data_IF_659454670579
#
_entry.id   IF_659454670579
#
_cell.length_a   1.000
_cell.length_b   1.000
_cell.length_c   1.000
_cell.angle_alpha   90.00
_cell.angle_beta   90.00
_cell.angle_gamma   90.00
#
_symmetry.space_group_name_H-M   'P 1'
#
loop_
_entity.id
_entity.type
_entity.pdbx_description
1 polymer ?
#
# COMPACT_ATOMS: atom_id res chain seq x y z
N UNK A 1 41.49 -35.05 19.05
CA UNK A 1 42.25 -34.64 20.56
C UNK A 1 42.64 -34.53 21.85
N UNK A 2 41.32 -34.07 21.85
CA UNK A 2 40.59 -33.62 23.59
C UNK A 2 40.76 -34.87 24.19
N UNK A 3 40.04 -35.76 23.89
CA UNK A 3 39.76 -36.97 24.50
C UNK A 3 40.80 -37.87 24.63
N UNK A 4 41.94 -38.24 23.74
CA UNK A 4 43.57 -38.28 24.06
C UNK A 4 44.20 -38.05 25.42
N UNK A 5 44.02 -36.57 25.54
CA UNK A 5 44.81 -35.90 26.62
C UNK A 5 44.53 -35.83 27.99
N UNK A 6 43.13 -36.35 27.96
CA UNK A 6 41.60 -36.54 29.07
C UNK A 6 42.49 -37.90 29.82
N UNK A 7 42.70 -38.54 29.16
CA UNK A 7 43.05 -40.81 28.75
C UNK A 7 44.06 -40.63 29.45
N UNK A 8 45.24 -39.62 29.20
CA UNK A 8 46.77 -39.71 29.48
C UNK A 8 46.75 -39.36 31.11
N UNK A 9 45.82 -38.62 31.22
CA UNK A 9 45.96 -37.42 32.51
C UNK A 9 44.60 -38.37 33.43
N UNK A 10 44.45 -39.46 32.95
CA UNK A 10 43.95 -40.41 33.75
C UNK A 10 44.80 -41.51 34.34
N UNK A 11 45.66 -42.01 33.56
CA UNK A 11 46.08 -43.16 33.69
C UNK A 11 48.01 -42.50 34.71
N UNK A 12 47.94 -41.02 35.05
CA UNK A 12 48.75 -40.80 35.96
C UNK A 12 48.18 -40.43 37.12
N UNK A 13 46.84 -40.80 37.48
CA UNK A 13 46.58 -40.65 39.06
C UNK A 13 46.39 -42.22 39.77
N UNK A 14 46.41 -42.76 39.14
CA UNK A 14 46.14 -44.38 39.38
C UNK A 14 46.57 -44.68 40.75
N UNK A 15 46.76 -43.56 41.90
CA UNK A 15 47.11 -44.29 43.38
C UNK A 15 46.01 -43.91 44.28
N UNK A 16 45.36 -44.05 44.49
CA UNK A 16 44.38 -43.68 45.19
C UNK A 16 42.61 -44.46 44.57
N UNK A 17 42.51 -46.00 45.51
CA UNK A 17 41.46 -46.60 44.83
C UNK A 17 40.30 -46.76 45.73
N UNK A 18 39.05 -46.67 44.74
CA UNK A 18 37.92 -46.59 46.03
C UNK A 18 36.57 -45.29 45.32
N UNK A 19 36.86 -44.54 44.72
CA UNK A 19 36.09 -43.76 44.04
C UNK A 19 36.51 -43.41 42.96
N UNK A 20 37.40 -43.70 42.24
CA UNK A 20 37.67 -43.82 41.02
C UNK A 20 37.49 -44.71 39.38
N UNK A 21 37.01 -45.77 39.94
CA UNK A 21 36.37 -46.45 39.40
C UNK A 21 34.81 -46.18 38.80
N UNK A 22 34.24 -45.53 39.67
CA UNK A 22 32.83 -45.56 39.19
C UNK A 22 32.63 -43.89 38.08
N UNK A 23 33.67 -42.95 38.93
CA UNK A 23 34.00 -41.90 37.94
C UNK A 23 34.35 -41.68 36.65
N UNK A 24 35.56 -43.07 36.28
CA UNK A 24 35.87 -43.97 34.91
C UNK A 24 34.86 -44.06 34.10
N UNK A 25 34.17 -45.07 34.98
CA UNK A 25 33.12 -45.14 33.66
C UNK A 25 31.88 -44.20 33.61
N UNK A 26 31.46 -43.18 34.59
CA UNK A 26 30.84 -42.24 34.12
C UNK A 26 31.88 -41.28 32.83
N UNK A 27 32.67 -41.58 33.43
CA UNK A 27 33.30 -40.36 32.21
C UNK A 27 33.14 -40.97 30.42
N UNK A 28 33.37 -42.41 30.84
CA UNK A 28 33.41 -43.40 29.61
C UNK A 28 32.43 -43.62 28.99
N UNK A 29 31.52 -43.11 29.46
CA UNK A 29 29.54 -43.00 28.92
C UNK A 29 29.76 -41.36 28.71
N UNK A 30 29.98 -40.84 29.08
CA UNK A 30 29.94 -39.47 28.64
C UNK A 30 30.92 -39.38 27.44
N UNK A 31 31.95 -39.96 27.34
CA UNK A 31 32.65 -40.00 26.13
C UNK A 31 32.16 -40.57 24.87
N UNK A 32 31.34 -41.70 24.78
CA UNK A 32 30.83 -42.41 24.20
C UNK A 32 29.17 -41.23 23.92
N UNK A 33 28.82 -40.75 24.57
CA UNK A 33 27.27 -39.98 24.44
C UNK A 33 28.19 -38.88 23.21
N UNK A 34 29.31 -38.30 24.07
CA UNK A 34 29.60 -36.87 22.82
C UNK A 34 30.03 -37.75 21.83
N UNK A 35 30.50 -38.41 21.91
CA UNK A 35 31.15 -38.75 20.43
C UNK A 35 30.28 -39.18 19.42
N UNK A 36 28.62 -39.56 20.08
CA UNK A 36 27.56 -39.97 19.24
C UNK A 36 26.72 -39.07 18.91
N UNK A 37 27.08 -37.57 19.53
CA UNK A 37 26.13 -36.20 19.60
C UNK A 37 27.21 -35.40 18.57
N UNK A 38 28.11 -35.46 18.45
CA UNK A 38 29.25 -35.43 17.45
C UNK A 38 29.04 -35.72 15.95
N UNK A 39 28.67 -37.24 15.87
CA UNK A 39 28.03 -37.95 14.60
C UNK A 39 26.84 -37.58 14.13
N UNK A 40 26.15 -37.66 15.21
CA UNK A 40 24.91 -36.70 14.57
C UNK A 40 24.71 -35.16 14.05
N UNK A 41 25.26 -34.48 14.66
CA UNK A 41 26.14 -32.81 14.46
C UNK A 41 26.52 -32.81 13.46
N UNK A 42 27.58 -33.90 13.14
CA UNK A 42 27.87 -33.73 11.86
C UNK A 42 26.91 -33.91 10.65
N UNK A 43 26.06 -35.45 10.69
CA UNK A 43 24.96 -35.57 9.74
C UNK A 43 24.35 -34.51 9.76
N UNK A 44 23.82 -34.16 10.77
CA UNK A 44 22.56 -32.29 10.16
C UNK A 44 23.42 -31.61 9.61
N UNK A 45 25.01 -31.57 9.65
CA UNK A 45 25.49 -30.51 9.22
C UNK A 45 25.58 -30.47 7.62
N UNK A 46 26.09 -31.87 6.97
CA UNK A 46 25.86 -32.36 5.81
C UNK A 46 24.71 -32.55 5.34
N UNK A 47 23.58 -33.08 6.17
CA UNK A 47 22.19 -32.40 5.49
C UNK A 47 21.91 -30.79 5.14
N UNK A 48 22.27 -30.07 6.03
CA UNK A 48 21.96 -28.34 6.05
C UNK A 48 22.77 -28.62 5.02
N UNK A 49 23.81 -28.55 5.07
CA UNK A 49 24.79 -27.70 3.63
C UNK A 49 24.34 -28.70 2.24
N UNK A 50 23.91 -29.92 1.71
CA UNK A 50 22.98 -30.38 0.78
C UNK A 50 21.91 -29.73 0.43
N UNK A 51 20.75 -29.70 1.72
CA UNK A 51 19.96 -28.60 1.44
C UNK A 51 20.23 -27.00 0.73
N UNK A 52 21.12 -26.48 1.49
CA UNK A 52 21.67 -25.21 0.34
C UNK A 52 21.98 -25.42 -0.48
N UNK A 53 23.18 -26.69 -0.62
CA UNK A 53 23.27 -26.98 -2.10
C UNK A 53 21.98 -27.01 -3.04
N UNK A 54 21.15 -27.64 -2.96
CA UNK A 54 19.71 -27.83 -3.38
C UNK A 54 19.09 -26.35 -3.54
N UNK A 55 18.87 -25.82 -2.59
CA UNK A 55 18.67 -24.08 -2.89
C UNK A 55 19.12 -23.24 -4.25
N UNK A 56 20.16 -23.59 -3.55
CA UNK A 56 21.19 -22.68 -4.47
C UNK A 56 21.35 -23.20 -6.04
N UNK A 57 21.21 -24.10 -6.24
CA UNK A 57 20.82 -24.95 -7.58
C UNK A 57 19.75 -25.25 -8.45
N UNK A 58 18.25 -24.54 -7.49
CA UNK A 58 17.28 -24.42 -8.13
C UNK A 58 17.34 -23.74 -8.52
N UNK A 59 17.03 -23.40 -10.17
CA UNK A 59 16.95 -22.24 -10.57
C UNK A 59 15.79 -21.40 -9.93
N UNK A 60 16.21 -20.06 -9.61
CA UNK A 60 15.27 -19.29 -8.90
C UNK A 60 13.53 -19.32 -8.83
N UNK A 61 12.86 -19.16 -7.72
CA UNK A 61 11.88 -19.46 -7.89
C UNK A 61 11.75 -17.56 -8.19
N UNK A 62 12.35 -17.07 -8.78
CA UNK A 62 11.85 -15.24 -9.17
C UNK A 62 10.10 -15.63 -9.56
N UNK A 63 9.81 -15.62 -8.32
CA UNK A 63 8.34 -14.51 -7.86
C UNK A 63 8.76 -13.94 -9.07
N UNK A 64 8.00 -14.11 -10.20
CA UNK A 64 7.61 -12.80 -10.78
C UNK A 64 7.30 -11.49 -10.61
N UNK A 65 8.11 -10.57 -10.77
CA UNK A 65 7.78 -9.05 -9.61
C UNK A 65 6.65 -8.88 -10.06
N UNK A 66 5.90 -8.49 -8.52
CA UNK A 66 4.84 -7.67 -8.94
C UNK A 66 4.46 -6.44 -9.69
N UNK A 67 3.65 -6.38 -10.79
CA UNK A 67 3.52 -5.55 -11.31
C UNK A 67 3.42 -3.60 -10.43
N UNK A 68 3.86 -2.67 -10.72
CA UNK A 68 4.20 -1.89 -10.09
C UNK A 68 2.50 -0.77 -10.65
N UNK A 69 2.22 -1.16 -11.22
CA UNK A 69 0.73 -0.12 -11.96
C UNK A 69 0.04 -1.49 -12.77
N UNK A 70 -1.48 -0.91 -12.33
CA UNK A 70 -2.37 -1.31 -13.70
C UNK A 70 -2.42 -1.39 -15.03
N UNK A 71 -1.28 -0.40 -15.44
CA UNK A 71 -0.27 -0.27 -16.69
C UNK A 71 -0.04 -1.49 -17.21
N UNK A 72 0.95 -2.27 -16.33
CA UNK A 72 1.40 -3.05 -16.88
C UNK A 72 0.78 -4.39 -17.54
N UNK A 73 -0.37 -4.37 -16.69
CA UNK A 73 -1.68 -6.21 -16.84
C UNK A 73 -2.86 -5.67 -17.97
N UNK A 74 -3.12 -5.69 -19.28
CA UNK A 74 -4.00 -5.11 -19.94
C UNK A 74 -5.33 -6.12 -19.78
N UNK A 75 -5.84 -6.63 -19.01
CA UNK A 75 -6.96 -7.59 -18.87
C UNK A 75 -7.88 -7.64 -17.61
N UNK A 76 -6.95 -7.21 -16.38
CA UNK A 76 -7.34 -7.48 -14.72
C UNK A 76 -7.62 -6.49 -14.45
N UNK A 77 -8.98 -6.85 -13.65
CA UNK A 77 -9.55 -5.40 -13.24
C UNK A 77 -9.86 -5.83 -11.18
N UNK A 78 -8.66 -6.68 -10.83
CA UNK A 78 -8.37 -6.32 -9.58
C UNK A 78 -6.91 -7.26 -9.46
N UNK A 79 -5.88 -6.41 -8.89
CA UNK A 79 -4.16 -6.47 -9.01
C UNK A 79 -3.56 -6.49 -7.72
N UNK A 80 -2.50 -7.67 -7.47
CA UNK A 80 -1.82 -6.95 -6.80
C UNK A 80 -0.25 -6.40 -7.23
N UNK A 81 -0.52 -5.03 -6.71
CA UNK A 81 0.77 -4.40 -7.21
C UNK A 81 1.84 -4.17 -6.60
N UNK A 82 2.92 -3.58 -6.36
CA UNK A 82 4.12 -3.40 -5.42
C UNK A 82 4.86 -2.21 -5.62
N UNK A 83 4.69 -1.15 -4.99
CA UNK A 83 5.13 0.18 -4.78
C UNK A 83 6.52 0.15 -3.66
N UNK A 84 7.38 0.03 -4.08
CA UNK A 84 8.28 0.04 -2.97
C UNK A 84 8.75 0.99 -2.16
N UNK A 85 8.09 2.35 -2.90
CA UNK A 85 7.98 3.57 -1.66
C UNK A 85 7.05 3.56 -0.90
N UNK A 86 6.28 2.65 -0.91
CA UNK A 86 5.20 2.14 0.55
C UNK A 86 5.41 0.82 1.45
N UNK A 87 5.83 0.10 0.76
CA UNK A 87 6.25 -1.48 1.00
C UNK A 87 6.79 -2.64 0.35
N UNK A 88 7.52 -3.41 0.71
CA UNK A 88 8.00 -4.16 -0.01
C UNK A 88 6.95 -5.23 0.11
N UNK A 89 5.75 -5.37 0.58
CA UNK A 89 5.07 -6.39 0.30
C UNK A 89 3.73 -5.79 -0.63
N UNK A 90 3.42 -6.73 -1.84
CA UNK A 90 2.33 -5.98 -2.70
C UNK A 90 0.85 -6.00 -1.85
N UNK A 91 -0.13 -4.52 -2.75
CA UNK A 91 -1.37 -4.49 -2.23
C UNK A 91 -2.54 -4.71 -3.18
N UNK A 92 -3.57 -5.37 -2.83
CA UNK A 92 -4.76 -4.92 -4.08
C UNK A 92 -5.15 -3.83 -4.27
N UNK A 93 -5.03 -3.59 -5.69
CA UNK A 93 -5.82 -2.55 -6.27
C UNK A 93 -6.70 -2.77 -6.90
N UNK A 94 -7.80 -1.85 -7.60
CA UNK A 94 -8.63 -2.21 -8.15
C UNK A 94 -8.66 -1.44 -9.94
N UNK A 95 -8.70 -2.39 -11.00
CA UNK A 95 -7.54 -1.41 -12.50
C UNK A 95 -9.28 -1.31 -13.05
N UNK A 96 -9.27 -0.05 -13.84
CA UNK A 96 -9.67 0.06 -15.12
C UNK A 96 -8.72 0.09 -16.37
N UNK A 97 -9.17 -0.72 -17.00
CA UNK A 97 -8.27 -1.59 -18.69
C UNK A 97 -8.90 -1.30 -19.44
N UNK A 98 -10.39 -0.09 -19.48
CA UNK A 98 -11.34 0.45 -20.80
C UNK A 98 -11.18 1.76 -21.12
N UNK A 99 -11.26 2.54 -20.37
CA UNK A 99 -11.48 3.69 -20.07
C UNK A 99 -10.36 4.40 -20.73
N UNK A 100 -10.64 5.45 -21.71
CA UNK A 100 -9.27 6.27 -21.79
C UNK A 100 -8.03 5.41 -22.20
N UNK A 101 -8.15 4.32 -22.78
CA UNK A 101 -6.92 3.19 -23.41
C UNK A 101 -6.43 2.42 -22.06
N UNK A 102 -7.59 2.12 -21.15
CA UNK A 102 -6.78 1.37 -19.63
C UNK A 102 -5.77 1.53 -19.19
N UNK A 103 -5.21 0.49 -18.01
CA UNK A 103 -4.11 0.89 -17.51
C UNK A 103 -3.88 1.69 -16.14
N UNK A 104 -5.67 2.09 -15.79
CA UNK A 104 -5.47 2.91 -14.54
C UNK A 104 -5.63 1.92 -13.57
N UNK A 105 -5.22 2.48 -12.28
CA UNK A 105 -5.50 2.33 -11.13
C UNK A 105 -6.45 3.44 -10.46
N UNK A 106 -7.52 2.51 -9.54
CA UNK A 106 -8.64 3.56 -9.21
C UNK A 106 -8.38 3.75 -7.25
N UNK A 107 -8.42 5.18 -7.51
CA UNK A 107 -7.74 5.62 -6.10
C UNK A 107 -9.37 6.10 -5.01
N UNK A 108 -10.42 6.12 -6.15
CA UNK A 108 -11.58 6.75 -5.44
C UNK A 108 -12.72 5.92 -6.27
N UNK A 109 -13.73 5.29 -5.08
CA UNK A 109 -15.25 4.88 -6.32
C UNK A 109 -16.41 5.68 -5.59
N UNK A 110 -17.10 6.27 -5.94
CA UNK A 110 -18.31 6.21 -5.42
C UNK A 110 -19.81 5.94 -6.25
N UNK A 111 -20.53 5.27 -6.04
CA UNK A 111 -21.30 4.22 -6.61
C UNK A 111 -22.68 3.95 -6.14
N UNK A 112 -22.89 3.73 -4.92
CA UNK A 112 -24.27 3.31 -4.10
C UNK A 112 -24.49 4.07 -3.07
N UNK A 113 -23.55 4.38 -2.05
CA UNK A 113 -23.48 5.02 -0.88
C UNK A 113 -23.50 4.19 0.40
N UNK A 114 -23.29 3.05 -0.15
CA UNK A 114 -22.66 1.82 0.43
C UNK A 114 -21.44 1.63 1.78
N UNK A 115 -20.53 2.86 1.42
CA UNK A 115 -19.48 3.33 2.30
C UNK A 115 -19.75 4.67 2.74
N UNK A 116 -19.45 4.64 4.17
CA UNK A 116 -19.34 5.85 4.60
C UNK A 116 -17.84 6.90 4.35
N UNK A 117 -18.41 7.77 3.85
CA UNK A 117 -16.87 8.65 4.01
C UNK A 117 -16.64 9.59 4.38
N UNK A 118 -17.39 10.25 5.80
CA UNK A 118 -17.41 11.03 6.70
C UNK A 118 -16.36 10.59 8.12
N UNK A 119 -15.01 9.76 7.37
CA UNK A 119 -14.29 9.18 8.67
C UNK A 119 -12.85 9.94 8.83
N UNK A 120 -12.35 9.50 9.89
CA UNK A 120 -11.57 10.06 10.29
C UNK A 120 -10.07 9.99 9.90
N UNK A 121 -8.97 10.90 10.10
CA UNK A 121 -7.37 10.66 9.43
C UNK A 121 -6.80 9.59 9.51
N UNK A 122 -7.09 8.78 10.29
CA UNK A 122 -6.33 7.42 10.35
C UNK A 122 -7.33 6.58 9.12
N UNK A 123 -8.46 6.68 8.72
CA UNK A 123 -8.86 6.05 8.23
C UNK A 123 -8.47 6.23 6.51
N UNK A 124 -8.54 7.88 6.64
CA UNK A 124 -8.25 8.26 4.99
C UNK A 124 -6.71 7.95 5.11
N UNK A 125 -5.77 7.81 5.87
CA UNK A 125 -4.11 7.28 5.52
C UNK A 125 -4.14 6.48 4.75
N UNK A 126 -4.44 5.05 5.63
CA UNK A 126 -4.79 3.76 5.67
C UNK A 126 -5.48 3.03 4.01
N UNK A 127 -6.94 4.18 3.59
CA UNK A 127 -7.56 4.01 3.31
C UNK A 127 -9.01 2.44 3.62
N UNK A 128 -9.79 2.55 3.00
CA UNK A 128 -11.37 1.92 3.61
C UNK A 128 -12.32 1.71 2.22
N UNK A 129 -13.45 0.75 2.54
CA UNK A 129 -14.31 0.27 2.08
C UNK A 129 -13.99 -0.66 1.03
N UNK A 130 -14.74 -1.11 0.08
CA UNK A 130 -14.42 -2.60 -0.92
C UNK A 130 -14.23 -2.13 -1.93
N UNK A 131 -12.86 -2.58 -2.45
CA UNK A 131 -12.19 -2.78 -3.97
C UNK A 131 -13.47 -2.95 -5.32
N UNK A 132 -14.34 -3.91 -4.67
CA UNK A 132 -15.46 -4.09 -6.11
C UNK A 132 -16.45 -3.07 -6.20
N UNK A 133 -16.40 -2.07 -5.29
CA UNK A 133 -17.72 -1.05 -4.74
C UNK A 133 -17.06 0.11 -4.48
N UNK A 134 -17.34 0.85 -3.45
CA UNK A 134 -17.06 2.06 -2.88
C UNK A 134 -15.98 2.19 -1.85
N UNK A 135 -14.80 2.98 -2.12
CA UNK A 135 -13.64 2.92 -1.34
C UNK A 135 -12.95 3.99 -2.03
N UNK A 136 -11.66 4.22 -0.96
CA UNK A 136 -10.57 5.08 -1.38
C UNK A 136 -9.17 4.20 -0.70
N UNK A 137 -8.30 4.36 -1.72
CA UNK A 137 -7.15 3.34 -1.74
C UNK A 137 -6.07 3.94 -0.33
N UNK A 138 -6.46 5.08 0.20
CA UNK A 138 -5.44 5.52 1.43
C UNK A 138 -4.10 6.72 0.77
N UNK A 139 -4.55 7.20 1.74
CA UNK A 139 -3.48 8.42 0.79
C UNK A 139 -1.93 7.98 1.27
N UNK A 140 -1.42 7.65 2.28
CA UNK A 140 -0.14 6.48 1.82
C UNK A 140 0.23 5.81 1.12
N UNK A 141 -1.01 5.07 0.70
CA UNK A 141 -0.39 4.02 -0.96
C UNK A 141 -0.45 5.25 -2.48
N UNK A 142 -1.54 6.28 -1.95
CA UNK A 142 -1.93 7.17 -2.95
C UNK A 142 -0.50 8.44 -3.26
N UNK A 143 0.17 8.25 -2.72
CA UNK A 143 1.78 9.33 -1.86
C UNK A 143 2.98 8.38 -2.26
N UNK A 144 2.96 7.14 -2.29
CA UNK A 144 4.24 6.64 -2.80
C UNK A 144 3.44 6.10 -4.32
N UNK A 145 2.30 5.89 -4.61
CA UNK A 145 2.52 5.84 -6.26
C UNK A 145 2.95 7.43 -7.16
N UNK A 146 2.58 8.30 -6.42
CA UNK A 146 2.45 9.95 -7.07
C UNK A 146 3.67 10.11 -6.77
N UNK A 147 4.81 9.36 -5.87
CA UNK A 147 6.01 9.99 -5.87
C UNK A 147 7.18 8.71 -6.65
N UNK A 148 6.81 7.82 -6.91
CA UNK A 148 7.50 6.83 -7.46
C UNK A 148 7.85 7.11 -9.19
N UNK A 149 6.93 7.70 -9.72
CA UNK A 149 6.67 7.87 -10.98
C UNK A 149 5.39 9.06 -11.09
N UNK A 150 5.72 9.98 -12.48
CA UNK A 150 4.51 11.20 -12.78
C UNK A 150 3.30 10.33 -13.19
N UNK A 151 2.12 10.62 -12.59
CA UNK A 151 0.71 10.30 -12.78
C UNK A 151 0.15 11.09 -13.20
N UNK A 152 -0.53 10.72 -14.41
CA UNK A 152 -1.94 11.56 -14.56
C UNK A 152 -2.98 11.02 -13.81
N UNK A 153 -3.86 12.06 -13.71
CA UNK A 153 -5.70 11.50 -13.05
C UNK A 153 -6.49 11.79 -13.93
N UNK A 154 -7.25 10.64 -13.94
CA UNK A 154 -8.64 10.44 -14.81
C UNK A 154 -10.12 10.76 -13.70
N UNK A 155 -10.76 11.83 -13.50
CA UNK A 155 -11.56 12.13 -12.82
C UNK A 155 -13.16 11.54 -13.64
N UNK A 156 -13.92 10.77 -13.28
CA UNK A 156 -15.10 10.18 -14.53
C UNK A 156 -16.48 10.32 -13.42
N UNK A 157 -16.99 11.10 -14.12
CA UNK A 157 -18.39 11.45 -13.44
C UNK A 157 -20.17 10.81 -13.91
N UNK A 158 -21.00 10.56 -13.07
CA UNK A 158 -22.24 10.27 -13.72
C UNK A 158 -23.46 10.84 -12.56
N UNK A 159 -24.33 11.59 -13.34
CA UNK A 159 -25.26 12.12 -12.50
C UNK A 159 -26.45 11.25 -12.47
N UNK A 160 -27.67 11.24 -12.06
CA UNK A 160 -28.92 10.39 -11.81
C UNK A 160 -29.61 10.39 -13.52
N UNK A 161 -29.80 11.09 -14.57
CA UNK A 161 -30.25 10.86 -15.50
C UNK A 161 -29.39 10.24 -16.46
N UNK A 162 -28.21 9.54 -15.94
CA UNK A 162 -26.90 9.06 -16.79
C UNK A 162 -26.06 9.96 -17.95
N UNK A 163 -25.66 11.21 -17.30
CA UNK A 163 -25.41 11.85 -18.07
C UNK A 163 -23.45 11.36 -17.71
N UNK A 164 -22.89 11.19 -18.46
CA UNK A 164 -21.32 11.27 -18.23
C UNK A 164 -20.79 12.42 -18.53
N UNK A 165 -19.51 12.74 -17.57
CA UNK A 165 -18.32 13.45 -17.87
C UNK A 165 -16.86 13.16 -17.22
N UNK A 166 -15.96 13.57 -17.88
CA UNK A 166 -15.25 13.26 -17.43
C UNK A 166 -13.72 14.34 -17.19
N UNK A 167 -13.17 14.90 -16.34
CA UNK A 167 -11.79 15.26 -16.36
C UNK A 167 -10.51 14.66 -16.21
N UNK A 168 -9.73 15.29 -17.03
CA UNK A 168 -8.00 14.61 -16.96
C UNK A 168 -7.13 16.02 -16.20
N UNK A 169 -6.28 15.36 -15.41
CA UNK A 169 -5.36 16.28 -15.10
C UNK A 169 -3.91 15.82 -15.15
N UNK A 170 -3.34 16.40 -16.23
CA UNK A 170 -2.09 15.44 -16.83
C UNK A 170 -0.63 15.25 -15.68
N UNK A 171 -0.69 15.74 -14.59
CA UNK A 171 0.46 15.66 -13.38
C UNK A 171 -0.39 15.55 -11.91
N UNK A 172 -0.93 14.54 -11.77
CA UNK A 172 -1.35 14.37 -10.26
C UNK A 172 -0.17 14.25 -8.95
N UNK A 173 -0.22 14.76 -8.52
CA UNK A 173 0.84 14.14 -7.33
C UNK A 173 0.49 15.07 -5.47
N UNK A 174 0.74 13.78 -4.72
CA UNK A 174 0.40 13.96 -3.24
C UNK A 174 1.24 14.21 -2.68
N UNK A 175 1.62 14.84 -1.88
CA UNK A 175 2.73 15.34 -0.79
C UNK A 175 2.61 14.16 0.79
N UNK A 176 3.87 14.12 1.29
CA UNK A 176 3.70 13.12 2.57
C UNK A 176 2.80 13.68 3.32
N UNK A 177 2.44 12.47 4.57
CA UNK A 177 2.17 12.56 5.91
C UNK A 177 2.70 13.73 7.00
N UNK A 178 3.99 14.20 6.69
CA UNK A 178 4.65 15.44 6.75
C UNK A 178 4.11 16.56 6.48
N UNK A 179 3.80 16.55 5.22
CA UNK A 179 3.31 17.61 4.83
C UNK A 179 1.17 17.77 4.56
N UNK A 180 0.97 16.87 5.40
CA UNK A 180 -0.61 17.28 5.12
C UNK A 180 -1.16 16.43 4.14
N UNK A 181 -0.38 15.60 3.46
CA UNK A 181 -0.80 15.21 2.00
C UNK A 181 -1.05 16.19 1.45
N UNK A 182 -0.30 17.25 1.42
CA UNK A 182 -0.92 18.77 0.56
C UNK A 182 -0.93 18.00 -1.52
N UNK A 183 -2.12 18.32 -2.08
CA UNK A 183 -2.22 18.14 -2.85
C UNK A 183 -1.17 19.51 -3.60
N UNK A 184 0.03 18.39 -4.70
CA UNK A 184 1.23 19.51 -5.44
C UNK A 184 0.93 19.43 -6.11
N UNK A 185 0.40 19.02 -7.17
CA UNK A 185 0.08 19.01 -8.45
C UNK A 185 -0.97 18.72 -9.25
N UNK A 186 -1.51 18.95 -10.03
CA UNK A 186 -2.71 18.69 -10.87
C UNK A 186 -2.41 19.17 -12.24
N UNK A 187 -1.42 19.50 -12.34
CA UNK A 187 -0.57 20.16 -13.81
C UNK A 187 -2.20 20.48 -14.59
N UNK A 188 -2.05 20.50 -16.28
CA UNK A 188 -3.39 20.96 -16.72
C UNK A 188 -5.10 20.49 -16.99
N UNK A 189 -5.51 20.64 -16.58
CA UNK A 189 -6.93 20.43 -16.70
C UNK A 189 -6.89 19.89 -18.48
N UNK A 190 -8.10 18.75 -18.91
CA UNK A 190 -8.72 18.76 -19.93
C UNK A 190 -9.83 17.59 -19.57
N UNK A 191 -11.28 18.13 -20.81
CA UNK A 191 -12.59 17.56 -20.41
C UNK A 191 -13.53 18.31 -21.01
N UNK A 192 -14.59 17.92 -20.24
CA UNK A 192 -16.21 17.71 -20.63
C UNK A 192 -16.86 17.74 -19.33
N UNK A 193 -16.08 17.93 -18.48
CA UNK A 193 -16.95 17.87 -16.77
C UNK A 193 -16.61 19.39 -16.53
N UNK A 194 -15.45 20.33 -16.97
CA UNK A 194 -15.12 21.32 -16.56
C UNK A 194 -13.80 21.36 -15.26
N UNK A 195 -13.08 22.14 -15.17
CA UNK A 195 -12.29 21.83 -14.09
C UNK A 195 -12.60 22.47 -12.88
N UNK A 196 -13.10 21.25 -11.26
CA UNK A 196 -13.17 21.56 -10.31
C UNK A 196 -12.07 21.13 -9.38
N UNK A 197 -11.02 20.86 -9.46
CA UNK A 197 -9.86 20.39 -9.01
C UNK A 197 -8.52 21.47 -8.92
N UNK A 198 -8.37 21.90 -10.21
CA UNK A 198 -7.05 23.10 -9.40
C UNK A 198 -6.85 24.31 -8.80
N UNK A 199 -8.01 24.68 -8.24
CA UNK A 199 -8.83 25.19 -7.28
C UNK A 199 -8.45 24.99 -5.92
N UNK A 200 -8.31 23.79 -5.62
CA UNK A 200 -7.78 22.68 -4.55
C UNK A 200 -6.40 22.56 -4.64
N UNK A 201 -5.04 23.08 -5.67
CA UNK A 201 -4.04 22.59 -5.85
C UNK A 201 -3.00 23.59 -4.64
N UNK A 202 -2.51 22.77 -3.98
CA UNK A 202 -1.22 23.35 -3.06
C UNK A 202 -2.23 23.39 -1.60
N UNK A 203 -3.44 22.83 -1.23
CA UNK A 203 -4.14 22.91 -0.49
C UNK A 203 -3.81 21.22 0.35
N UNK A 204 -3.66 21.80 1.73
CA UNK A 204 -3.36 20.55 2.72
C UNK A 204 -4.85 19.85 2.85
N UNK A 205 -4.64 18.02 2.78
CA UNK A 205 -5.84 16.92 3.17
C UNK A 205 -6.18 17.38 4.31
N UNK A 206 -7.79 17.30 4.53
CA UNK A 206 -8.38 17.97 5.93
C UNK A 206 -9.86 16.77 5.68
N UNK A 207 -9.52 16.05 7.14
CA UNK A 207 -10.79 15.46 7.77
C UNK A 207 -11.28 15.86 9.40
N UNK A 208 -12.24 15.31 9.14
CA UNK A 208 -13.44 15.80 10.76
C UNK A 208 -12.41 16.52 11.59
N UNK A 209 -11.47 15.10 12.35
CA UNK A 209 -10.33 15.45 13.15
C UNK A 209 -8.95 15.69 13.27
N UNK A 210 -9.07 16.20 12.21
CA UNK A 210 -7.38 17.14 11.51
C UNK A 210 -8.07 18.01 10.33
N UNK A 211 -7.29 19.44 11.29
CA UNK A 211 -7.82 20.33 10.80
C UNK A 211 -6.77 21.14 10.26
N UNK A 212 -6.55 20.51 8.65
CA UNK A 212 -5.77 21.51 7.82
C UNK A 212 -6.07 22.69 6.75
N UNK A 213 -6.90 22.98 6.75
CA UNK A 213 -8.16 23.87 6.40
C UNK A 213 -7.85 25.81 6.78
N UNK A 214 -7.53 25.86 7.79
CA UNK A 214 -7.00 27.20 8.52
C UNK A 214 -8.40 27.17 9.31
N UNK A 215 -8.65 28.44 9.61
CA UNK A 215 -9.68 28.76 10.84
C UNK A 215 -11.51 28.19 10.16
N UNK A 216 -11.32 27.92 8.67
CA UNK A 216 -12.71 27.09 8.34
C UNK A 216 -12.93 26.00 9.27
N UNK A 217 -14.02 25.27 9.07
CA UNK A 217 -14.22 24.05 9.88
C UNK A 217 -15.03 22.93 7.93
N UNK A 218 -14.48 23.24 7.37
CA UNK A 218 -15.18 22.58 6.25
C UNK A 218 -14.94 21.42 6.34
N UNK A 219 -14.29 20.24 6.60
CA UNK A 219 -14.78 18.88 6.56
C UNK A 219 -16.49 18.50 7.43
N UNK A 220 -16.00 19.18 8.47
CA UNK A 220 -17.76 19.28 9.46
C UNK A 220 -18.72 19.87 8.54
N UNK A 221 -18.55 21.21 8.29
CA UNK A 221 -19.74 21.41 7.46
C UNK A 221 -20.43 20.76 6.34
N UNK A 222 -19.01 20.29 5.15
CA UNK A 222 -19.25 19.84 3.91
C UNK A 222 -19.03 17.93 3.80
N UNK A 223 -19.31 17.68 5.65
CA UNK A 223 -19.89 16.52 6.09
C UNK A 223 -18.58 15.28 4.76
N UNK A 224 -17.55 15.36 4.73
CA UNK A 224 -16.10 14.85 3.85
C UNK A 224 -14.78 15.23 4.44
N UNK A 225 -14.09 14.57 3.78
CA UNK A 225 -12.74 14.87 3.69
C UNK A 225 -11.97 15.05 2.44
N UNK A 226 -11.26 16.59 2.30
CA UNK A 226 -10.85 16.72 1.12
C UNK A 226 -8.90 17.82 1.22
N UNK A 227 -8.63 18.17 -0.23
CA UNK A 227 -8.01 18.97 -0.15
C UNK A 227 -8.80 20.49 -0.42
N UNK A 228 -9.50 20.81 1.09
CA UNK A 228 -10.06 22.24 1.19
C UNK A 228 -9.51 23.48 1.30
N UNK A 229 -9.97 24.10 0.38
CA UNK A 229 -9.92 25.42 0.12
C UNK A 229 -10.38 26.75 1.34
N UNK A 230 -11.33 27.01 0.64
CA UNK A 230 -12.34 27.75 1.50
C UNK A 230 -14.04 28.25 0.74
N UNK A 231 -14.62 27.22 0.81
CA UNK A 231 -14.60 25.05 0.98
C UNK A 231 -13.74 24.71 0.24
N UNK A 232 -14.41 24.66 -0.98
CA UNK A 232 -14.33 23.75 -1.94
C UNK A 232 -15.26 23.95 -3.34
N UNK A 233 -14.66 23.72 -4.47
CA UNK A 233 -14.95 23.56 -5.87
C UNK A 233 -15.41 22.29 -6.19
N UNK A 234 -14.87 21.15 -5.71
CA UNK A 234 -15.38 19.35 -5.68
C UNK A 234 -15.10 19.28 -4.00
N UNK A 235 -16.33 18.04 -3.95
CA UNK A 235 -15.94 17.23 -2.73
C UNK A 235 -16.55 15.51 -2.54
N UNK A 236 -15.80 15.18 -3.58
CA UNK A 236 -15.85 13.88 -4.16
C UNK A 236 -16.11 13.00 -2.61
N UNK A 237 -15.68 13.27 -1.71
CA UNK A 237 -15.99 12.41 -0.36
C UNK A 237 -16.88 13.02 0.49
N UNK A 238 -17.53 13.67 -0.23
CA UNK A 238 -19.09 14.18 0.61
C UNK A 238 -19.74 13.12 0.91
N UNK A 239 -21.21 13.41 1.52
CA UNK A 239 -22.15 12.30 1.66
C UNK A 239 -22.76 12.21 0.48
N UNK A 240 -23.39 10.96 0.45
CA UNK A 240 -23.80 10.34 -0.86
C UNK A 240 -24.78 10.27 -0.67
N UNK A 241 -25.76 11.37 -1.93
CA UNK A 241 -26.95 11.83 -1.91
C UNK A 241 -27.43 13.15 -0.94
N UNK A 242 -26.90 13.44 -0.65
CA UNK A 242 -27.10 14.54 -0.20
C UNK A 242 -26.95 16.14 -0.87
N UNK A 243 -28.03 16.77 -1.08
CA UNK A 243 -28.26 17.61 -2.15
C UNK A 243 -28.53 18.74 -1.34
N UNK A 244 -27.63 18.87 -0.29
CA UNK A 244 -27.84 20.15 0.73
C UNK A 244 -26.49 20.55 0.17
N UNK A 245 -26.38 22.18 0.01
CA UNK A 245 -24.99 23.18 -0.71
C UNK A 245 -23.73 22.39 -0.26
N UNK A 246 -23.40 21.85 -1.27
CA UNK A 246 -21.97 21.13 -0.99
C UNK A 246 -21.30 20.10 -0.01
N UNK A 247 -22.74 19.61 0.39
CA UNK A 247 -23.12 18.50 1.60
C UNK A 247 -22.28 17.29 0.48
N UNK A 248 -23.02 17.19 -0.21
CA UNK A 248 -23.06 15.99 -1.91
C UNK A 248 -21.81 15.12 -1.83
N UNK A 249 -21.95 14.38 -2.76
CA UNK A 249 -20.75 14.01 -3.91
C UNK A 249 -20.82 15.12 -5.29
N UNK A 250 -20.36 16.10 -4.43
CA UNK A 250 -20.32 17.18 -5.68
C UNK A 250 -19.51 17.22 -6.58
N UNK A 251 -19.25 18.13 -7.96
CA UNK A 251 -18.54 18.65 -8.96
C UNK A 251 -19.17 19.66 -9.18
N UNK A 252 -18.73 21.21 -9.32
CA UNK A 252 -19.35 22.09 -9.25
C UNK A 252 -19.49 22.85 -11.26
N UNK A 253 -18.50 22.57 -11.65
CA UNK A 253 -18.62 23.05 -13.07
C UNK A 253 -19.50 21.89 -14.02
N UNK A 254 -19.95 20.67 -13.48
CA UNK A 254 -20.83 19.97 -14.06
C UNK A 254 -22.20 20.14 -13.56
N UNK A 255 -21.95 20.02 -11.98
CA UNK A 255 -23.44 20.16 -11.80
C UNK A 255 -23.75 21.02 -10.69
N UNK A 256 -22.90 21.86 -10.20
CA UNK A 256 -23.24 22.71 -9.33
C UNK A 256 -22.99 22.16 -7.71
N UNK A 257 -22.87 22.76 -6.56
CA UNK A 257 -23.22 22.84 -5.42
C UNK A 257 -24.28 22.03 -4.60
N UNK A 258 -25.55 22.13 -5.33
CA UNK A 258 -27.04 21.56 -4.40
C UNK A 258 -27.17 19.93 -5.54
N UNK A 259 -26.59 20.00 -6.00
CA UNK A 259 -26.68 18.35 -6.45
C UNK A 259 -25.65 17.24 -6.57
N UNK A 260 -25.68 16.11 -5.74
CA UNK A 260 -24.65 15.21 -5.42
C UNK A 260 -24.93 14.27 -6.45
N UNK A 261 -23.60 14.02 -7.05
CA UNK A 261 -23.39 12.93 -8.25
C UNK A 261 -23.65 11.83 -7.58
N UNK A 262 -24.26 10.79 -8.74
CA UNK A 262 -24.47 9.04 -8.65
C UNK A 262 -23.26 8.57 -8.86
N UNK A 263 -22.51 8.51 -9.60
CA UNK A 263 -20.83 8.28 -9.52
C UNK A 263 -19.76 8.76 -9.95
N UNK A 264 -19.10 8.71 -8.91
CA UNK A 264 -17.67 9.17 -9.11
C UNK A 264 -16.32 8.59 -8.94
N UNK A 265 -15.72 8.58 -9.79
CA UNK A 265 -14.16 7.76 -9.59
C UNK A 265 -13.35 8.66 -9.77
N UNK A 266 -11.77 8.49 -9.33
CA UNK A 266 -10.45 9.12 -9.23
C UNK A 266 -10.00 7.55 -9.93
N UNK A 267 -8.93 8.18 -10.88
CA UNK A 267 -7.86 7.17 -11.16
C UNK A 267 -6.89 7.18 -11.92
N UNK A 268 -5.54 7.08 -11.26
CA UNK A 268 -4.62 6.94 -11.99
C UNK A 268 -3.78 6.27 -12.79
N UNK A 269 -2.76 6.78 -13.32
CA UNK A 269 -1.71 6.22 -14.63
C UNK A 269 -0.51 7.04 -14.69
N UNK A 270 0.05 6.10 -14.63
CA UNK A 270 2.10 6.60 -15.08
C UNK A 270 1.72 7.50 -16.63
N UNK A 271 1.73 8.53 -16.79
CA UNK A 271 2.44 9.31 -17.38
C UNK A 271 3.19 9.11 -18.64
N UNK A 272 3.11 8.28 -19.92
CA UNK A 272 3.90 8.02 -20.50
C UNK A 272 4.81 9.11 -21.00
N UNK A 273 5.91 9.80 -20.96
CA UNK A 273 6.77 10.63 -21.42
C UNK A 273 6.61 10.07 -23.01
N UNK A 274 6.13 10.83 -23.84
CA UNK A 274 6.86 10.98 -24.92
C UNK A 274 7.83 11.07 -25.07
N UNK A 275 8.58 9.92 -25.91
CA UNK A 275 10.06 9.87 -26.34
C UNK A 275 10.16 10.84 -27.24
N UNK A 276 10.63 12.27 -27.10
CA UNK A 276 11.23 13.02 -28.18
C UNK A 276 12.37 12.49 -29.10
#
# INVERSE_FOLDING_TARGET
MLCLGILLCLLALSSSIGQDQEDVCNLLYICDNVSELKSEITAVREEQQHQTEILEGLPWCVTKPYPLSCAEVSKTTKLHIRVPEYSEDPFEVACDQRSHGGGWTIILRRNDGSQDFYLEWEDYKHGFGQLGNEFFLGLDKIHAITTAETQELLVLLEDYEGDQRYEMYDDFKVGSESNNYILESVGSASGDAGDSLTAHQGMMFTTKDRKNDGDEDCAARFTGAWWYRNCHVSNLCGKYGDNTHGKGVTWNSFRGHDYSLKRAVMMIRPRTSALN
#
